data_IF_702491896815
#
_entry.id   IF_702491896815
#
_cell.length_a   1.000
_cell.length_b   1.000
_cell.length_c   1.000
_cell.angle_alpha   90.00
_cell.angle_beta   90.00
_cell.angle_gamma   90.00
#
_symmetry.space_group_name_H-M   'P 1'
#
loop_
_entity.id
_entity.type
_entity.pdbx_description
1 polymer ?
#
# COMPACT_ATOMS: atom_id res chain seq x y z
N UNK A 1 -9.17 -20.17 3.25
CA UNK A 1 -9.43 -18.83 2.80
C UNK A 1 -7.61 -18.64 3.17
N UNK A 2 -7.05 -17.72 1.75
CA UNK A 2 -5.76 -17.08 1.45
C UNK A 2 -6.18 -15.41 2.55
N UNK A 3 -5.85 -15.16 3.27
CA UNK A 3 -6.02 -14.19 4.53
C UNK A 3 -4.78 -13.54 4.17
N UNK A 4 -4.78 -12.23 3.55
CA UNK A 4 -3.88 -11.07 3.46
C UNK A 4 -4.13 -9.99 3.83
N UNK A 5 -3.14 -9.14 3.87
CA UNK A 5 -3.07 -7.72 5.23
C UNK A 5 -4.05 -6.94 4.64
N UNK A 6 -4.15 -7.01 3.20
CA UNK A 6 -5.39 -6.08 2.70
C UNK A 6 -6.78 -6.36 2.58
N UNK A 7 -6.81 -7.49 2.53
CA UNK A 7 -8.08 -8.28 2.89
C UNK A 7 -8.46 -8.53 4.75
N UNK A 8 -7.79 -8.36 5.48
CA UNK A 8 -7.64 -8.63 6.80
C UNK A 8 -8.24 -6.75 7.25
N UNK A 9 -7.51 -5.83 6.50
CA UNK A 9 -8.18 -4.23 6.84
C UNK A 9 -9.20 -4.28 5.88
N UNK A 10 -9.60 -4.73 4.78
CA UNK A 10 -11.45 -4.42 4.19
C UNK A 10 -11.73 -4.89 4.69
N UNK A 11 -12.09 -6.25 6.23
CA UNK A 11 -12.43 -7.10 6.94
C UNK A 11 -13.28 -5.96 8.25
N UNK A 12 -12.00 -5.28 8.71
CA UNK A 12 -12.53 -4.33 9.80
C UNK A 12 -12.88 -3.29 9.19
N UNK A 13 -12.52 -2.87 8.71
CA UNK A 13 -13.47 -1.46 7.74
C UNK A 13 -14.86 -1.57 7.40
N UNK A 14 -14.87 -2.78 6.77
CA UNK A 14 -16.48 -3.55 6.55
C UNK A 14 -17.21 -3.45 7.97
N UNK A 15 -16.46 -4.10 9.07
CA UNK A 15 -17.18 -4.18 10.63
C UNK A 15 -17.42 -3.10 11.02
N UNK A 16 -16.79 -1.46 10.78
CA UNK A 16 -17.20 0.02 11.21
C UNK A 16 -18.03 0.44 10.58
N UNK A 17 -18.13 0.07 9.17
CA UNK A 17 -19.18 0.81 8.27
C UNK A 17 -20.40 0.41 8.77
N UNK A 18 -21.15 2.28 9.21
CA UNK A 18 -22.58 2.35 9.03
C UNK A 18 -22.89 2.29 8.09
N UNK A 19 -22.61 2.17 6.85
CA UNK A 19 -23.69 2.46 5.71
C UNK A 19 -22.89 1.70 4.70
N UNK A 20 -23.39 0.72 3.75
CA UNK A 20 -23.57 0.19 2.81
C UNK A 20 -22.01 1.04 1.55
N UNK A 21 -20.88 0.16 1.53
CA UNK A 21 -19.84 1.02 0.38
C UNK A 21 -20.36 0.82 -0.64
N UNK A 22 -20.77 1.28 -2.04
CA UNK A 22 -21.21 1.36 -3.35
C UNK A 22 -20.06 1.68 -4.05
N UNK A 23 -19.33 0.73 -4.60
CA UNK A 23 -18.21 0.74 -5.23
C UNK A 23 -18.97 1.44 -7.01
N UNK A 24 -18.42 1.59 -7.99
CA UNK A 24 -18.34 2.25 -9.66
C UNK A 24 -18.83 0.82 -10.03
N UNK A 25 -19.69 0.45 -10.22
CA UNK A 25 -20.34 -0.41 -11.26
C UNK A 25 -20.76 -1.52 -10.09
N UNK A 26 -21.45 -0.85 -9.27
CA UNK A 26 -21.97 -1.99 -8.36
C UNK A 26 -22.44 -3.21 -8.62
N UNK A 27 -23.57 -3.03 -10.11
CA UNK A 27 -24.34 -4.35 -10.44
C UNK A 27 -23.17 -5.60 -10.91
N UNK A 28 -21.64 -5.38 -11.21
CA UNK A 28 -20.71 -6.20 -11.69
C UNK A 28 -20.67 -6.97 -10.30
N UNK A 29 -20.59 -8.87 -10.71
CA UNK A 29 -20.68 -9.77 -9.94
C UNK A 29 -18.95 -9.96 -9.47
N UNK A 30 -18.59 -10.12 -8.76
CA UNK A 30 -17.07 -9.75 -8.16
C UNK A 30 -16.87 -10.83 -7.71
N UNK A 31 -15.33 -11.54 -7.64
CA UNK A 31 -15.22 -11.96 -7.13
C UNK A 31 -14.83 -11.76 -5.71
N UNK A 32 -15.05 -12.40 -4.42
CA UNK A 32 -14.63 -12.00 -3.11
C UNK A 32 -13.30 -12.03 -2.83
N UNK A 33 -12.48 -12.61 -3.31
CA UNK A 33 -10.51 -12.57 -3.06
C UNK A 33 -10.33 -11.05 -3.87
N UNK A 34 -11.13 -11.35 -5.20
CA UNK A 34 -9.09 -10.73 -5.95
C UNK A 34 -10.26 -9.43 -6.53
N UNK A 35 -11.71 -9.21 -6.21
CA UNK A 35 -12.60 -7.94 -6.30
C UNK A 35 -12.57 -7.54 -8.22
N UNK A 36 -12.28 -8.45 -8.80
CA UNK A 36 -12.07 -8.23 -10.35
C UNK A 36 -13.70 -9.17 -10.70
N UNK A 37 -14.55 -8.66 -11.71
CA UNK A 37 -15.20 -9.32 -12.14
C UNK A 37 -14.71 -10.52 -12.51
N UNK A 38 -16.07 -11.36 -12.36
CA UNK A 38 -15.63 -12.86 -12.15
C UNK A 38 -15.15 -13.45 -13.64
N UNK A 39 -15.25 -12.94 -14.64
CA UNK A 39 -15.08 -12.67 -15.69
C UNK A 39 -13.56 -12.68 -16.31
N UNK A 40 -12.79 -11.93 -15.43
CA UNK A 40 -11.20 -11.57 -15.15
C UNK A 40 -10.59 -11.77 -13.99
N UNK A 41 -10.99 -12.95 -12.95
CA UNK A 41 -10.63 -13.38 -11.83
C UNK A 41 -9.14 -13.58 -12.57
N UNK A 42 -7.96 -13.53 -11.68
CA UNK A 42 -6.74 -13.42 -11.62
C UNK A 42 -6.65 -14.50 -10.43
N UNK A 43 -7.40 -14.92 -9.49
CA UNK A 43 -7.04 -15.53 -8.42
C UNK A 43 -6.31 -16.92 -8.90
N UNK A 44 -6.94 -17.62 -9.62
CA UNK A 44 -6.17 -19.26 -10.10
C UNK A 44 -4.56 -18.87 -10.86
N UNK A 45 -4.24 -17.50 -11.31
CA UNK A 45 -2.86 -17.31 -11.79
C UNK A 45 -2.24 -16.82 -11.02
N UNK A 46 -2.41 -16.48 -9.49
CA UNK A 46 -2.14 -15.51 -8.59
C UNK A 46 -0.71 -17.02 -8.04
N UNK A 47 0.78 -16.75 -7.86
CA UNK A 47 1.55 -17.76 -7.04
C UNK A 47 2.22 -16.77 -6.14
N UNK A 48 1.86 -17.24 -5.10
CA UNK A 48 3.05 -16.69 -3.91
C UNK A 48 4.13 -16.41 -4.31
N UNK A 49 5.47 -15.59 -3.90
CA UNK A 49 6.83 -15.48 -4.20
C UNK A 49 7.53 -15.18 -2.92
N UNK A 50 8.35 -15.83 -2.56
CA UNK A 50 9.49 -15.18 -1.60
C UNK A 50 10.42 -14.42 -2.02
N UNK A 51 10.28 -13.10 -1.36
CA UNK A 51 11.19 -11.79 -1.40
C UNK A 51 12.17 -11.62 -0.37
N UNK A 52 13.10 -11.19 -0.25
CA UNK A 52 13.85 -10.69 0.99
C UNK A 52 13.57 -9.60 1.17
N UNK A 53 12.82 -8.18 0.14
CA UNK A 53 12.27 -7.10 0.33
C UNK A 53 10.82 -7.31 0.83
N UNK A 54 10.52 -6.63 1.90
CA UNK A 54 9.38 -6.55 2.81
C UNK A 54 8.74 -5.16 2.44
N UNK A 55 7.03 -5.37 1.96
CA UNK A 55 6.30 -3.84 1.46
C UNK A 55 5.44 -3.87 2.53
N UNK A 56 5.07 -2.36 3.02
CA UNK A 56 4.35 -2.19 4.45
C UNK A 56 3.61 -0.96 3.37
N UNK A 57 2.16 -1.37 3.14
CA UNK A 57 0.93 -0.28 2.48
C UNK A 57 0.42 0.31 3.24
N UNK A 58 0.34 1.69 3.48
CA UNK A 58 -0.43 3.04 3.96
C UNK A 58 -1.35 3.14 2.79
N UNK A 59 -3.13 2.46 3.41
CA UNK A 59 -3.94 3.00 2.93
C UNK A 59 -4.98 4.03 3.37
N UNK A 60 -5.28 4.70 2.48
CA UNK A 60 -6.26 6.08 2.70
C UNK A 60 -7.52 4.98 2.76
N UNK A 61 -8.33 5.09 3.83
CA UNK A 61 -9.84 4.83 4.33
C UNK A 61 -10.26 4.26 3.26
N UNK A 62 -10.58 5.15 2.34
CA UNK A 62 -11.65 3.97 1.31
C UNK A 62 -10.43 3.03 0.38
N UNK A 63 -10.04 3.06 0.42
CA UNK A 63 -8.40 2.51 -0.39
C UNK A 63 -8.90 0.91 -0.22
N UNK A 64 -8.68 0.10 0.75
CA UNK A 64 -9.12 -1.34 1.03
C UNK A 64 -10.69 -1.62 0.21
N UNK A 65 -10.99 -0.76 0.05
CA UNK A 65 -12.39 -0.90 -0.57
C UNK A 65 -13.24 -0.99 -1.98
N UNK A 66 -11.82 -0.66 -2.61
CA UNK A 66 -11.95 -0.31 -4.09
C UNK A 66 -11.66 -1.85 -4.71
N UNK A 67 -12.20 -2.25 -5.74
CA UNK A 67 -12.49 -3.16 -6.25
C UNK A 67 -11.07 -3.72 -7.42
N UNK A 68 -10.45 -2.74 -7.47
CA UNK A 68 -8.92 -2.87 -8.61
C UNK A 68 -7.94 -1.91 -8.01
N UNK A 69 -7.50 -2.84 -6.68
CA UNK A 69 -6.17 -2.24 -5.95
C UNK A 69 -4.81 -2.79 -6.34
N UNK A 70 -4.20 -2.36 -6.97
CA UNK A 70 -2.69 -2.72 -7.04
C UNK A 70 -1.94 -3.30 -5.84
N UNK A 71 -2.21 -2.60 -4.24
CA UNK A 71 -1.62 -3.32 -3.12
C UNK A 71 -2.12 -4.21 -3.28
N UNK A 72 -3.54 -5.22 -3.32
CA UNK A 72 -3.37 -6.28 -2.62
C UNK A 72 -2.97 -7.18 -3.53
N UNK A 73 -2.84 -7.13 -5.14
CA UNK A 73 -2.12 -7.73 -5.52
C UNK A 73 -0.46 -7.77 -5.03
N UNK A 74 0.15 -6.99 -4.78
CA UNK A 74 1.01 -7.37 -4.00
C UNK A 74 1.46 -7.92 -3.08
N UNK A 75 0.30 -8.28 -1.98
CA UNK A 75 -0.38 -8.97 -0.51
C UNK A 75 -0.57 -10.25 -1.42
N UNK A 76 -1.22 -10.33 -2.54
CA UNK A 76 -1.36 -11.85 -2.75
C UNK A 76 -0.17 -12.82 -3.20
N UNK A 77 1.16 -11.93 -3.80
CA UNK A 77 1.76 -12.61 -4.50
C UNK A 77 2.91 -12.46 -3.40
N UNK A 78 3.24 -11.53 -3.10
CA UNK A 78 4.10 -11.39 -1.07
C UNK A 78 3.47 -11.60 0.01
N UNK A 79 3.23 -12.48 0.60
CA UNK A 79 2.21 -13.28 1.57
C UNK A 79 3.07 -12.22 3.01
N UNK A 80 4.65 -12.17 2.74
CA UNK A 80 5.23 -10.87 3.74
C UNK A 80 4.64 -9.60 4.28
N UNK A 81 3.87 -9.27 3.32
CA UNK A 81 3.11 -7.51 3.46
C UNK A 81 2.33 -7.33 4.52
N UNK A 82 2.63 -6.49 5.40
CA UNK A 82 1.95 -5.87 5.65
C UNK A 82 1.13 -4.80 5.24
N UNK A 83 -0.02 -4.42 5.88
CA UNK A 83 -1.43 -3.39 5.56
C UNK A 83 -2.13 -2.53 6.51
N UNK A 84 -1.77 -1.36 6.50
CA UNK A 84 -2.23 -0.29 7.67
C UNK A 84 -3.34 0.60 7.06
N UNK A 85 -4.50 0.58 7.79
CA UNK A 85 -4.90 2.18 7.36
C UNK A 85 -4.41 2.96 8.21
N UNK A 86 -4.13 4.85 7.16
CA UNK A 86 -3.43 5.69 7.62
C UNK A 86 -4.52 6.90 8.46
N UNK A 87 -3.81 7.19 8.91
CA UNK A 87 -4.18 8.11 10.29
C UNK A 87 -3.67 9.34 10.48
N UNK A 88 -4.12 10.69 10.00
CA UNK A 88 -3.17 11.58 9.86
C UNK A 88 -2.79 11.67 11.72
N UNK A 89 -3.78 11.81 12.82
CA UNK A 89 -3.83 11.65 13.93
C UNK A 89 -3.62 10.61 14.98
N UNK A 90 -3.81 10.06 14.59
CA UNK A 90 -3.32 7.97 15.41
C UNK A 90 -3.20 6.87 14.59
N UNK A 91 -1.86 7.32 14.02
CA UNK A 91 -1.36 6.31 13.21
C UNK A 91 -1.08 5.02 14.40
N UNK A 92 -1.60 3.80 13.26
CA UNK A 92 -1.32 2.41 14.52
C UNK A 92 -0.13 1.96 14.66
N UNK A 93 -0.04 1.77 15.99
CA UNK A 93 1.42 1.60 16.44
C UNK A 93 1.84 0.67 15.89
N UNK A 94 1.92 -0.30 15.33
CA UNK A 94 2.17 -1.43 14.56
C UNK A 94 3.21 -0.65 13.10
N UNK A 95 2.28 0.01 13.09
CA UNK A 95 3.44 0.68 11.19
C UNK A 95 4.05 1.51 12.18
N UNK A 96 4.14 1.94 13.26
CA UNK A 96 5.24 3.09 13.53
C UNK A 96 6.24 2.15 14.11
N UNK A 97 6.12 0.80 14.96
CA UNK A 97 7.18 -0.27 15.49
C UNK A 97 7.85 -0.83 14.09
N UNK A 98 6.97 -1.19 12.77
CA UNK A 98 7.52 -1.62 11.76
C UNK A 98 8.70 -1.05 11.48
N UNK A 99 8.39 0.81 10.82
CA UNK A 99 8.84 1.63 10.34
C UNK A 99 10.15 1.61 11.36
N UNK A 100 10.21 1.58 12.34
CA UNK A 100 11.07 1.51 13.36
C UNK A 100 12.51 0.37 13.77
N UNK A 101 11.86 -0.63 12.96
CA UNK A 101 12.52 -2.13 13.18
C UNK A 101 13.61 -1.81 12.69
N UNK A 102 14.81 -2.14 13.74
CA UNK A 102 16.24 -2.15 13.24
C UNK A 102 16.34 -3.45 11.90
N UNK A 103 15.74 -4.47 12.05
CA UNK A 103 16.53 -5.23 10.57
C UNK A 103 16.11 -5.04 10.26
N UNK A 104 15.21 -4.03 9.83
CA UNK A 104 15.28 -3.42 7.67
C UNK A 104 15.16 -2.32 7.70
N UNK A 105 15.50 -2.07 5.95
CA UNK A 105 15.93 -0.30 5.41
C UNK A 105 14.55 0.38 5.04
N UNK A 106 13.72 0.85 6.06
CA UNK A 106 12.45 1.57 5.50
C UNK A 106 13.04 2.62 4.66
N UNK A 107 12.18 3.07 3.16
CA UNK A 107 11.85 3.53 2.45
C UNK A 107 10.37 3.77 1.75
N UNK A 108 10.46 4.95 1.42
CA UNK A 108 9.46 5.76 1.05
C UNK A 108 8.99 5.55 -0.74
N UNK A 109 8.48 5.11 -1.12
CA UNK A 109 8.55 4.75 -2.27
C UNK A 109 7.20 5.85 -2.85
N UNK A 110 7.98 6.83 -3.50
CA UNK A 110 7.24 8.46 -3.27
C UNK A 110 7.91 8.89 -4.63
N UNK A 111 7.37 9.87 -5.81
CA UNK A 111 8.01 10.37 -6.90
C UNK A 111 8.87 11.32 -5.75
N UNK A 112 9.91 11.36 -6.73
CA UNK A 112 11.24 12.15 -6.07
C UNK A 112 11.02 13.67 -6.56
N UNK A 113 10.70 14.37 -6.99
CA UNK A 113 9.68 15.39 -7.54
C UNK A 113 9.25 16.27 -5.96
N UNK A 114 8.54 15.35 -5.01
CA UNK A 114 8.13 15.66 -4.11
C UNK A 114 8.83 15.61 -2.51
N UNK A 115 10.21 14.97 -2.80
CA UNK A 115 11.44 14.89 -1.55
C UNK A 115 11.66 16.08 -1.64
N UNK A 116 11.46 16.69 -0.85
CA UNK A 116 12.52 17.77 -0.04
C UNK A 116 13.68 17.67 -0.59
N UNK A 117 14.55 18.81 -0.79
CA UNK A 117 15.99 18.96 -0.79
C UNK A 117 16.79 18.32 0.29
N UNK A 118 16.32 18.24 1.34
CA UNK A 118 16.79 17.08 2.63
C UNK A 118 16.84 16.09 2.19
N UNK A 119 15.83 15.32 1.62
CA UNK A 119 15.51 14.12 1.66
C UNK A 119 16.16 13.34 0.36
N UNK A 120 17.05 12.46 1.10
CA UNK A 120 17.77 11.55 0.16
C UNK A 120 17.23 10.65 -1.16
N UNK A 121 17.56 10.97 -2.06
CA UNK A 121 16.34 9.65 -3.13
C UNK A 121 17.48 8.44 -3.54
N UNK A 122 17.66 7.99 -3.81
CA UNK A 122 17.89 6.52 -3.76
C UNK A 122 17.65 5.49 -5.49
N UNK A 123 18.58 5.05 -6.18
CA UNK A 123 18.52 4.67 -7.22
C UNK A 123 18.02 3.02 -6.92
N UNK A 124 18.89 2.49 -6.06
CA UNK A 124 18.98 1.53 -5.23
C UNK A 124 18.94 0.92 -3.99
N UNK A 125 18.28 0.29 -3.34
CA UNK A 125 18.59 -0.21 -1.92
C UNK A 125 20.05 -0.52 -1.41
N UNK A 126 20.27 0.68 -0.34
CA UNK A 126 21.39 0.15 -0.12
C UNK A 126 21.87 -1.27 0.78
N UNK A 127 23.05 -2.02 -0.07
CA UNK A 127 23.83 -3.60 0.94
C UNK A 127 23.27 -3.00 2.38
N UNK A 128 23.34 -4.95 3.32
CA UNK A 128 23.28 -4.81 4.36
C UNK A 128 22.06 -5.36 4.34
N UNK A 129 20.77 -4.57 5.20
CA UNK A 129 19.38 -5.05 5.88
C UNK A 129 18.55 -5.33 4.57
N UNK A 130 17.78 -5.94 4.40
CA UNK A 130 16.20 -6.42 3.72
C UNK A 130 15.99 -5.03 3.82
N UNK A 131 15.11 -4.19 2.39
CA UNK A 131 14.52 -2.95 2.36
C UNK A 131 13.28 -3.37 2.99
N UNK A 132 12.42 -2.43 3.32
CA UNK A 132 11.04 -2.20 3.95
C UNK A 132 10.36 -1.26 2.90
N UNK A 133 9.85 -1.53 1.24
CA UNK A 133 8.80 -1.02 1.03
C UNK A 133 7.85 0.17 1.56
N UNK A 134 7.57 1.23 1.80
CA UNK A 134 6.37 2.24 2.60
C UNK A 134 5.61 2.61 1.29
N UNK A 135 4.75 2.29 0.94
CA UNK A 135 3.92 2.54 -0.43
C UNK A 135 2.71 3.13 0.24
N UNK A 136 2.59 4.23 -0.40
CA UNK A 136 1.20 4.67 -0.13
C UNK A 136 0.38 4.59 -0.64
N UNK A 137 -0.51 4.57 -0.56
CA UNK A 137 -1.79 3.90 -1.53
C UNK A 137 -2.87 4.31 -1.22
N UNK A 138 -3.62 5.07 -2.20
CA UNK A 138 -4.48 6.07 -2.52
C UNK A 138 -4.36 6.43 -3.83
N UNK A 139 -5.72 7.71 -3.91
CA UNK A 139 -5.19 8.67 -5.48
C UNK A 139 -4.22 9.56 -4.80
N UNK A 140 -3.79 10.01 -6.01
CA UNK A 140 -2.71 10.80 -6.01
C UNK A 140 -2.49 12.26 -5.11
N UNK A 141 -3.99 12.85 -5.23
CA UNK A 141 -4.21 13.63 -3.78
C UNK A 141 -4.12 13.20 -2.39
N UNK A 142 -4.92 11.62 -2.52
CA UNK A 142 -4.63 10.99 -0.55
C UNK A 142 -3.16 10.68 -0.37
N UNK A 143 -2.20 10.15 -1.46
CA UNK A 143 -1.15 9.96 -1.74
C UNK A 143 0.07 10.90 -1.11
N UNK A 144 -0.44 12.11 -1.62
CA UNK A 144 0.49 13.41 -1.72
C UNK A 144 0.22 14.14 -0.05
N UNK A 145 -1.45 13.54 0.56
CA UNK A 145 -1.50 14.08 1.44
C UNK A 145 -1.12 13.58 2.69
N UNK A 146 -1.00 12.14 2.43
CA UNK A 146 -0.33 11.14 3.33
C UNK A 146 1.30 11.29 3.57
N UNK A 147 1.78 11.56 2.41
CA UNK A 147 3.10 11.88 2.15
C UNK A 147 3.57 13.16 3.44
N UNK A 148 2.70 14.02 2.89
CA UNK A 148 3.13 15.35 3.96
C UNK A 148 2.48 15.52 5.29
N UNK A 149 1.54 14.91 5.60
CA UNK A 149 1.14 14.06 7.01
C UNK A 149 1.47 13.31 7.90
N UNK A 150 2.56 12.77 7.46
CA UNK A 150 2.93 11.16 8.36
C UNK A 150 4.51 12.27 8.40
N UNK A 151 4.66 12.66 9.31
CA UNK A 151 5.89 12.89 9.49
C UNK A 151 6.70 11.67 10.49
N UNK A 152 6.75 10.63 10.73
CA UNK A 152 7.16 9.23 10.76
C UNK A 152 7.92 8.98 9.38
N UNK A 153 7.11 9.33 8.41
CA UNK A 153 8.28 9.20 7.16
C UNK A 153 9.03 10.17 7.03
N UNK A 154 9.10 11.08 7.77
CA UNK A 154 10.27 12.44 7.20
C UNK A 154 11.63 12.21 7.44
N UNK A 155 12.15 11.45 8.60
CA UNK A 155 13.55 10.76 8.48
C UNK A 155 13.82 9.49 7.50
N UNK A 156 12.68 9.19 6.69
CA UNK A 156 12.90 8.14 5.92
C UNK A 156 13.61 8.57 4.26
N UNK A 157 14.08 7.68 3.79
CA UNK A 157 15.14 7.75 2.34
C UNK A 157 14.11 7.48 1.51
N UNK A 158 14.31 8.47 0.42
CA UNK A 158 13.00 8.14 -0.48
C UNK A 158 13.52 7.37 -1.59
N UNK A 159 12.73 6.14 -2.20
CA UNK A 159 13.23 5.61 -3.23
C UNK A 159 11.90 5.93 -4.14
N UNK A 160 12.30 6.58 -5.55
CA UNK A 160 11.60 7.35 -6.67
C UNK A 160 10.42 6.06 -7.07
N UNK A 161 9.43 6.44 -6.89
CA UNK A 161 8.44 5.44 -7.84
C UNK A 161 8.87 4.88 -8.88
N UNK A 162 9.14 3.56 -9.58
CA UNK A 162 9.34 3.42 -10.85
C UNK A 162 8.24 3.72 -11.65
N UNK A 163 6.96 4.57 -11.64
CA UNK A 163 6.05 4.71 -11.87
C UNK A 163 6.35 5.53 -13.04
N UNK A 164 7.06 5.50 -13.55
CA UNK A 164 6.71 6.16 -15.01
C UNK A 164 5.23 6.44 -15.72
N UNK A 165 4.27 5.63 -14.80
CA UNK A 165 3.09 5.39 -15.28
C UNK A 165 1.55 6.15 -14.39
N UNK A 166 1.73 6.72 -13.64
CA UNK A 166 0.98 7.64 -13.28
C UNK A 166 1.08 9.36 -13.29
N UNK A 167 1.74 9.46 -14.86
CA UNK A 167 1.17 11.15 -15.37
C UNK A 167 -0.99 11.10 -15.52
N UNK A 168 -0.80 12.00 -15.17
CA UNK A 168 -2.63 12.37 -15.84
C UNK A 168 -2.24 12.60 -17.37
N UNK A 169 -3.17 12.05 -17.89
CA UNK A 169 -3.64 11.90 -19.30
C UNK A 169 -4.41 13.47 -19.64
N UNK A 170 -3.34 14.36 -19.69
CA UNK A 170 -3.98 15.96 -20.11
C UNK A 170 -3.18 15.63 -21.56
#
# INVERSE_FOLDING_TARGET
MIDNAVLRLRAERLARATRPFLARGNRVHRCQRCLLPLKQCLCATLAPAAATSRFCLVMFDTEPMKPSNTGRLIADILPDTEAFQWSRTEPPQALLDLVANPDYQPMVVFPASYAGTERKVLSSPPAGKPPLFIMLDGTWTEARKMFRKSPYLDALRSFPSICRVFRPIT
#
